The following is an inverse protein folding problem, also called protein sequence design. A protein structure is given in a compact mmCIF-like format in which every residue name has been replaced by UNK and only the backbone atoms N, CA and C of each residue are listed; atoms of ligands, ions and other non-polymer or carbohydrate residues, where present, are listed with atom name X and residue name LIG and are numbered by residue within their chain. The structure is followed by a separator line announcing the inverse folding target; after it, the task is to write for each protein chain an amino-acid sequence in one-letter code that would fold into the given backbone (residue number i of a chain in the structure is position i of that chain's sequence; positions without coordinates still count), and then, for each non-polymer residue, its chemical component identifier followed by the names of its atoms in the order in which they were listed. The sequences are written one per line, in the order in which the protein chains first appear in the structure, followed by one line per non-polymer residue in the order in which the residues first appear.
data_IF_190820365071
#
_entry.id   IF_190820365071
#
_cell.length_a   1.000
_cell.length_b   1.000
_cell.length_c   1.000
_cell.angle_alpha   90.00
_cell.angle_beta   90.00
_cell.angle_gamma   90.00
#
_symmetry.space_group_name_H-M   'P 1'
#
loop_
_entity.id
_entity.type
_entity.pdbx_description
1 polymer ?
#
# COMPACT_ATOMS: atom_id res chain seq x y z
N UNK A 1 -23.06 -27.05 -33.92
CA UNK A 1 -23.10 -25.99 -33.70
C UNK A 1 -21.81 -25.64 -32.39
N UNK A 2 -20.68 -25.41 -32.34
CA UNK A 2 -20.11 -25.39 -30.62
C UNK A 2 -19.78 -23.68 -30.35
N UNK A 3 -20.36 -22.85 -29.82
CA UNK A 3 -19.86 -21.92 -29.49
C UNK A 3 -18.92 -21.60 -28.14
N UNK A 4 -17.68 -21.14 -28.44
CA UNK A 4 -16.72 -21.47 -27.10
C UNK A 4 -17.44 -19.82 -26.91
N UNK A 5 -17.45 -20.02 -25.27
CA UNK A 5 -17.34 -18.49 -24.48
C UNK A 5 -15.93 -18.26 -24.22
N UNK A 6 -15.55 -17.05 -24.68
CA UNK A 6 -14.23 -16.86 -24.64
C UNK A 6 -14.59 -16.05 -22.90
N UNK A 7 -14.03 -16.51 -21.97
CA UNK A 7 -13.70 -15.91 -20.88
C UNK A 7 -12.42 -14.85 -21.06
N UNK A 8 -13.32 -13.24 -20.87
CA UNK A 8 -12.42 -11.85 -20.93
C UNK A 8 -11.79 -12.19 -19.32
N UNK A 9 -10.46 -12.51 -19.50
CA UNK A 9 -9.76 -11.86 -18.30
C UNK A 9 -10.07 -10.49 -18.20
N UNK A 10 -10.14 -10.03 -16.93
CA UNK A 10 -10.50 -8.89 -16.35
C UNK A 10 -9.09 -8.38 -16.29
N UNK A 11 -8.55 -7.65 -16.42
CA UNK A 11 -6.80 -7.60 -15.50
C UNK A 11 -7.05 -6.90 -14.47
N UNK A 12 -6.00 -7.49 -13.70
CA UNK A 12 -5.56 -6.59 -12.40
C UNK A 12 -5.56 -5.71 -12.43
N UNK A 13 -6.06 -4.85 -12.07
CA UNK A 13 -5.94 -3.27 -12.06
C UNK A 13 -4.77 -2.96 -11.98
N UNK A 14 -4.12 -1.97 -13.23
CA UNK A 14 -3.05 -1.54 -12.81
C UNK A 14 -2.65 -0.61 -11.92
N UNK A 15 -1.90 -0.80 -10.82
CA UNK A 15 -1.51 0.40 -9.76
C UNK A 15 -1.01 1.48 -10.47
N UNK A 16 -1.84 2.63 -10.56
CA UNK A 16 -1.34 3.66 -10.98
C UNK A 16 -0.08 3.96 -10.51
N UNK A 17 1.08 3.53 -11.33
CA UNK A 17 2.76 4.97 -11.66
C UNK A 17 3.48 4.19 -10.80
N UNK A 18 3.71 2.82 -10.39
CA UNK A 18 5.03 2.70 -10.12
C UNK A 18 5.61 2.78 -11.16
N UNK A 19 6.05 1.61 -12.26
CA UNK A 19 6.94 1.03 -13.34
C UNK A 19 6.95 2.37 -14.09
N UNK A 20 6.28 3.11 -14.62
CA UNK A 20 6.30 4.17 -15.66
C UNK A 20 7.54 5.10 -15.54
N UNK A 21 7.84 4.78 -13.88
CA UNK A 21 8.41 6.52 -13.37
C UNK A 21 9.89 5.56 -13.07
N UNK A 22 10.03 4.41 -13.17
CA UNK A 22 11.46 3.60 -12.23
C UNK A 22 11.25 3.84 -11.08
N UNK A 23 10.01 3.74 -10.39
CA UNK A 23 10.01 3.54 -8.69
C UNK A 23 9.43 2.24 -8.73
N UNK A 24 10.22 1.39 -7.61
CA UNK A 24 8.57 0.52 -7.67
C UNK A 24 7.60 0.84 -6.73
N UNK A 25 7.32 2.11 -6.16
CA UNK A 25 5.89 2.68 -5.89
C UNK A 25 6.05 3.99 -6.20
N UNK A 26 5.24 5.01 -6.56
CA UNK A 26 4.97 6.25 -6.08
C UNK A 26 3.25 7.07 -5.28
N UNK A 27 3.44 7.57 -4.71
CA UNK A 27 2.44 8.15 -3.77
C UNK A 27 0.71 8.21 -5.16
N UNK A 28 -0.15 7.78 -5.54
CA UNK A 28 -1.16 7.68 -6.08
C UNK A 28 -1.91 9.30 -6.26
N UNK A 29 -2.84 9.12 -7.51
CA UNK A 29 -3.30 10.68 -7.69
C UNK A 29 -2.36 11.91 -8.07
N UNK A 30 -0.34 11.46 -7.71
CA UNK A 30 -0.09 12.30 -8.23
C UNK A 30 0.60 12.17 -9.71
N UNK A 31 0.84 14.20 -9.99
CA UNK A 31 1.32 13.84 -11.63
C UNK A 31 3.03 13.75 -11.93
N UNK A 32 3.48 13.39 -12.88
CA UNK A 32 4.78 13.00 -12.85
C UNK A 32 5.87 13.83 -11.98
N UNK A 33 5.51 15.09 -12.18
CA UNK A 33 6.29 16.22 -11.51
C UNK A 33 6.51 16.45 -10.37
N UNK A 34 4.85 16.24 -9.83
CA UNK A 34 4.67 15.71 -8.59
C UNK A 34 5.56 14.62 -7.67
N UNK A 35 5.20 13.87 -8.56
CA UNK A 35 5.98 12.69 -7.81
C UNK A 35 7.98 13.13 -7.83
N UNK A 36 7.92 13.53 -8.76
CA UNK A 36 9.82 13.47 -8.48
C UNK A 36 9.85 15.13 -7.43
N UNK A 37 9.72 15.58 -7.75
CA UNK A 37 9.09 16.63 -6.28
C UNK A 37 9.06 15.81 -4.62
N UNK A 38 8.27 15.46 -4.41
CA UNK A 38 7.83 14.50 -3.73
C UNK A 38 9.41 13.19 -3.14
N UNK A 39 9.52 12.40 -4.36
CA UNK A 39 10.68 11.57 -4.16
C UNK A 39 12.06 12.41 -3.59
N UNK A 40 12.34 13.70 -4.03
CA UNK A 40 13.72 14.45 -3.66
C UNK A 40 13.30 15.24 -2.43
N UNK A 41 12.27 14.95 -1.82
CA UNK A 41 12.58 15.41 -0.40
C UNK A 41 13.00 14.21 0.70
N UNK A 42 12.78 12.51 0.19
CA UNK A 42 13.34 11.59 0.76
C UNK A 42 14.78 11.65 1.12
N UNK A 43 15.65 11.02 2.00
CA UNK A 43 16.83 10.77 2.19
C UNK A 43 16.85 9.64 0.87
N UNK A 44 17.87 9.93 -0.05
CA UNK A 44 18.31 9.08 -1.22
C UNK A 44 18.43 7.65 -0.89
N UNK A 45 18.53 7.02 -0.32
CA UNK A 45 18.93 5.28 0.18
C UNK A 45 17.41 5.02 0.62
N UNK A 46 16.57 6.04 1.41
CA UNK A 46 15.05 5.11 1.09
C UNK A 46 13.98 5.54 -0.31
N UNK A 47 14.51 6.34 -1.04
CA UNK A 47 13.41 6.75 -2.66
C UNK A 47 13.61 5.09 -2.88
N UNK A 48 12.53 4.86 -3.37
CA UNK A 48 11.97 3.57 -3.58
C UNK A 48 12.24 2.85 -5.16
N UNK A 49 13.74 3.08 -5.67
CA UNK A 49 13.72 2.77 -7.38
C UNK A 49 13.60 1.43 -7.66
N UNK A 50 13.59 1.11 -8.60
CA UNK A 50 13.63 -0.22 -8.96
C UNK A 50 14.62 -0.98 -8.84
N UNK A 51 14.74 -2.31 -8.17
CA UNK A 51 15.71 -3.04 -7.58
C UNK A 51 16.93 -1.88 -7.08
N UNK A 52 16.53 -1.19 -6.09
CA UNK A 52 17.63 -0.32 -5.02
C UNK A 52 17.49 -0.75 -3.82
N UNK A 53 18.33 0.13 -2.90
CA UNK A 53 18.31 -0.32 -1.56
C UNK A 53 16.62 0.12 -0.83
N UNK A 54 16.73 1.80 -1.67
CA UNK A 54 15.41 1.84 -0.64
C UNK A 54 14.10 1.07 -0.99
N UNK A 55 13.70 0.31 -2.35
CA UNK A 55 12.74 -0.42 -2.61
C UNK A 55 12.72 -1.72 -1.18
N UNK A 56 13.88 -2.32 -1.28
CA UNK A 56 14.08 -2.85 -0.31
C UNK A 56 14.11 -2.90 1.23
N UNK A 57 14.00 -1.85 1.30
CA UNK A 57 14.07 -0.73 2.67
C UNK A 57 12.22 -0.49 2.90
N UNK A 58 11.58 -0.19 1.50
CA UNK A 58 10.10 -0.54 1.71
C UNK A 58 9.12 -1.51 1.51
N UNK A 59 10.26 -2.55 1.27
CA UNK A 59 9.41 -3.90 1.62
C UNK A 59 9.55 -3.98 2.80
N UNK A 60 10.63 -3.50 3.71
CA UNK A 60 10.86 -3.86 5.07
C UNK A 60 9.82 -3.10 6.25
N UNK A 61 9.37 -2.04 5.42
CA UNK A 61 8.74 -0.82 6.07
C UNK A 61 7.20 -1.67 6.31
N UNK A 62 6.62 -1.74 5.17
CA UNK A 62 5.59 -2.79 4.54
C UNK A 62 5.37 -3.78 5.25
N UNK A 63 6.38 -4.65 5.51
CA UNK A 63 6.52 -6.10 6.82
C UNK A 63 5.91 -5.40 7.99
N UNK A 64 6.44 -4.38 8.60
CA UNK A 64 6.64 -4.29 10.20
C UNK A 64 5.29 -3.44 9.73
N UNK A 65 4.42 -2.73 9.01
CA UNK A 65 3.37 -2.43 8.94
C UNK A 65 1.96 -3.39 8.75
N UNK A 66 2.56 -3.86 8.19
CA UNK A 66 1.45 -5.75 8.07
C UNK A 66 1.65 -6.54 8.37
N UNK A 67 1.07 -6.32 9.73
CA UNK A 67 1.83 -7.44 10.90
C UNK A 67 0.80 -8.75 10.48
N UNK A 68 1.29 -10.22 10.87
CA UNK A 68 0.69 -11.22 9.88
C UNK A 68 -0.95 -11.44 10.73
N UNK A 69 -1.18 -10.77 11.37
CA UNK A 69 -2.10 -11.07 12.31
C UNK A 69 -3.28 -10.30 11.70
N UNK A 70 -2.74 -9.38 11.06
CA UNK A 70 -3.77 -8.51 10.28
C UNK A 70 -4.11 -9.28 8.64
N UNK A 71 -3.49 -9.96 8.50
CA UNK A 71 -3.69 -10.71 7.21
C UNK A 71 -4.30 -12.45 7.66
N UNK A 72 -4.42 -12.64 8.44
CA UNK A 72 -5.14 -13.63 8.48
C UNK A 72 -5.59 -14.16 10.16
N UNK A 73 -6.66 -14.54 10.02
CA UNK A 73 -7.09 -15.61 11.77
C UNK A 73 -6.16 -16.30 12.00
N UNK A 74 -5.12 -16.89 10.95
CA UNK A 74 -4.16 -18.27 11.31
C UNK A 74 -3.17 -17.84 12.12
N UNK A 75 -3.12 -16.41 11.93
CA UNK A 75 -1.94 -15.56 12.95
C UNK A 75 -2.06 -15.38 14.65
N UNK A 76 -3.60 -14.91 14.39
CA UNK A 76 -4.18 -15.14 15.54
C UNK A 76 -4.04 -16.04 17.06
N UNK A 77 -3.79 -16.30 17.97
CA UNK A 77 -3.40 -17.33 18.64
C UNK A 77 -4.11 -17.06 20.39
N UNK A 78 -5.04 -15.66 20.17
CA UNK A 78 -5.71 -15.65 21.59
C UNK A 78 -7.13 -14.97 20.93
N UNK A 79 -7.48 -15.47 20.39
CA UNK A 79 -8.71 -15.82 19.79
C UNK A 79 -9.80 -16.80 20.32
N UNK A 80 -10.42 -16.75 21.67
CA UNK A 80 -10.86 -17.86 21.89
C UNK A 80 -12.26 -18.60 21.59
N UNK A 81 -13.29 -17.39 21.08
CA UNK A 81 -14.19 -18.21 20.99
C UNK A 81 -14.96 -17.62 19.75
N UNK A 82 -15.75 -17.87 19.16
CA UNK A 82 -16.54 -17.30 17.68
C UNK A 82 -17.03 -16.02 18.13
N UNK A 83 -17.42 -15.26 18.68
CA UNK A 83 -17.59 -14.13 18.80
C UNK A 83 -16.55 -12.85 18.52
N UNK A 84 -14.95 -13.29 19.13
CA UNK A 84 -13.78 -12.56 18.93
C UNK A 84 -13.10 -13.20 17.66
N UNK A 85 -14.00 -14.22 17.05
CA UNK A 85 -13.27 -14.45 15.69
C UNK A 85 -14.65 -13.97 14.80
N UNK A 86 -15.32 -14.08 14.67
CA UNK A 86 -16.60 -12.56 14.18
C UNK A 86 -15.86 -11.31 14.25
N UNK A 87 -16.01 -10.47 15.49
CA UNK A 87 -15.53 -9.03 15.70
C UNK A 87 -13.93 -9.17 14.86
N UNK A 88 -13.14 -9.67 14.74
CA UNK A 88 -11.76 -10.16 14.27
C UNK A 88 -12.08 -9.73 12.93
N UNK A 89 -12.69 -10.43 11.97
CA UNK A 89 -13.41 -10.38 10.63
C UNK A 89 -13.65 -9.30 9.84
N UNK A 90 -14.72 -8.82 10.70
CA UNK A 90 -15.17 -7.53 10.89
C UNK A 90 -14.35 -6.31 10.64
N UNK A 91 -13.43 -6.38 11.84
CA UNK A 91 -12.09 -5.32 12.24
C UNK A 91 -11.68 -5.31 11.24
N UNK A 92 -11.34 -6.30 10.45
CA UNK A 92 -10.02 -6.37 9.33
C UNK A 92 -10.84 -6.02 7.73
N UNK A 93 -12.24 -6.49 7.70
CA UNK A 93 -12.98 -6.59 6.61
C UNK A 93 -13.18 -4.40 6.33
N UNK A 94 -13.57 -4.03 7.83
CA UNK A 94 -13.42 -2.83 7.64
C UNK A 94 -12.31 -1.83 7.23
N UNK A 95 -10.95 -2.26 8.24
CA UNK A 95 -9.46 -2.19 8.07
C UNK A 95 -8.87 -1.86 7.01
N UNK A 96 -9.54 -3.07 6.01
CA UNK A 96 -9.07 -3.02 4.47
C UNK A 96 -9.70 -2.08 3.59
N UNK A 97 -10.93 -1.72 3.85
CA UNK A 97 -11.76 -0.85 3.25
C UNK A 97 -11.94 0.50 3.01
N UNK A 98 -11.60 0.57 4.27
CA UNK A 98 -11.36 2.40 4.77
C UNK A 98 -10.05 2.85 5.55
N UNK A 99 -9.08 2.13 5.38
CA UNK A 99 -7.67 2.63 5.94
C UNK A 99 -6.41 1.75 4.78
N UNK A 100 -6.64 0.55 4.60
CA UNK A 100 -5.45 0.11 4.10
C UNK A 100 -5.10 0.74 2.71
N UNK A 101 -4.12 1.13 2.78
CA UNK A 101 -3.46 1.62 1.32
C UNK A 101 -3.81 3.16 1.31
N UNK A 102 -4.96 3.62 2.06
CA UNK A 102 -5.10 4.90 1.86
C UNK A 102 -4.37 6.31 2.80
N UNK A 103 -3.92 6.84 1.41
CA UNK A 103 -2.78 7.81 2.10
C UNK A 103 -2.94 9.45 0.56
N UNK A 104 -2.73 10.51 1.45
CA UNK A 104 -2.43 11.66 0.01
C UNK A 104 -1.38 12.22 0.25
N UNK A 105 -0.94 12.87 -0.38
CA UNK A 105 0.53 13.74 -0.36
C UNK A 105 0.02 15.37 -0.53
N UNK A 106 -0.16 15.72 1.11
CA UNK A 106 -0.01 17.26 1.32
C UNK A 106 1.09 18.51 0.66
N UNK A 107 1.18 19.83 0.43
CA UNK A 107 1.60 20.58 -0.39
C UNK A 107 2.35 20.94 1.00
N UNK A 108 3.84 21.07 1.62
CA UNK A 108 4.26 21.41 2.49
C UNK A 108 3.41 23.05 2.90
N UNK A 109 3.08 23.13 4.22
CA UNK A 109 2.42 24.11 4.82
C UNK A 109 3.96 24.60 5.80
N UNK A 110 4.42 25.92 5.62
CA UNK A 110 5.22 26.25 6.31
C UNK A 110 4.94 26.61 8.06
N UNK A 111 5.94 25.72 9.06
CA UNK A 111 5.36 25.63 9.74
C UNK A 111 4.38 24.36 10.09
N UNK A 112 4.47 23.53 9.66
CA UNK A 112 3.41 22.48 9.98
C UNK A 112 4.20 21.02 9.18
N UNK A 113 4.75 20.57 10.96
CA UNK A 113 5.71 19.40 10.72
C UNK A 113 4.87 18.15 9.32
N UNK A 114 5.90 17.87 8.19
CA UNK A 114 5.51 17.30 7.62
C UNK A 114 4.87 15.81 7.96
N UNK A 115 3.63 15.74 8.49
CA UNK A 115 2.90 14.25 8.36
C UNK A 115 3.15 13.55 7.08
N UNK A 116 4.37 12.42 7.26
CA UNK A 116 4.51 11.62 6.23
C UNK A 116 3.21 10.48 6.77
N UNK A 117 1.95 11.44 5.98
CA UNK A 117 1.16 10.40 6.80
C UNK A 117 1.15 8.84 6.19
N UNK A 118 1.70 7.65 7.61
CA UNK A 118 1.97 6.81 7.28
C UNK A 118 1.22 6.46 6.56
N UNK A 119 1.96 5.17 5.50
CA UNK A 119 1.84 4.34 4.65
C UNK A 119 1.25 3.03 5.05
N UNK A 120 -0.02 2.84 6.14
CA UNK A 120 -0.90 1.74 6.06
C UNK A 120 -1.14 1.70 5.11
#
# INVERSE_FOLDING_TARGET
MSSIAVAQSTGRTDAPGSIIHGYSWVPPGLTRLKVEEYMAQLPNHVVPRVNSNGEKFREKQLMLQLPRQDLSLAYCKHLSNNVERKLYEEFINARNEIALDIGFVCPVIPNQMVLFLLMM
#
